data_IF_400702636140
#
_entry.id   IF_400702636140
#
_cell.length_a   1.000
_cell.length_b   1.000
_cell.length_c   1.000
_cell.angle_alpha   90.00
_cell.angle_beta   90.00
_cell.angle_gamma   90.00
#
_symmetry.space_group_name_H-M   'P 1'
#
loop_
_entity.id
_entity.type
_entity.pdbx_description
1 polymer ?
#
# COMPACT_ATOMS: atom_id res chain seq x y z
N UNK A 1 -11.27 14.03 22.98
CA UNK A 1 -11.36 13.14 21.98
C UNK A 1 -9.52 13.04 21.28
N UNK A 2 -8.91 11.87 21.82
CA UNK A 2 -7.45 11.62 21.18
C UNK A 2 -7.86 11.73 19.91
N UNK A 3 -7.28 12.53 19.02
CA UNK A 3 -6.62 11.94 17.57
C UNK A 3 -5.91 11.68 17.27
N UNK A 4 -6.68 10.45 16.24
CA UNK A 4 -5.81 9.13 15.84
C UNK A 4 -4.24 9.64 15.09
N UNK A 5 -3.02 9.25 15.42
CA UNK A 5 -1.77 10.38 15.22
C UNK A 5 -1.58 9.44 13.61
N UNK A 6 -2.54 8.53 12.68
CA UNK A 6 -2.11 8.46 11.52
C UNK A 6 -3.49 8.67 11.36
N UNK A 7 -3.73 9.81 10.32
CA UNK A 7 -5.08 10.00 9.49
C UNK A 7 -5.17 9.17 8.09
N UNK A 8 -6.19 8.41 8.02
CA UNK A 8 -6.04 7.73 6.60
C UNK A 8 -7.95 7.85 5.91
N UNK A 9 -7.90 8.44 4.59
CA UNK A 9 -8.38 8.32 3.79
C UNK A 9 -8.60 7.60 2.42
N UNK A 10 -9.86 6.55 2.16
CA UNK A 10 -9.90 5.35 1.20
C UNK A 10 -10.54 5.76 0.33
N UNK A 11 -10.48 6.08 -1.35
CA UNK A 11 -11.43 6.41 -2.07
C UNK A 11 -11.19 5.55 -3.52
N UNK A 12 -12.44 5.39 -4.24
CA UNK A 12 -12.19 4.86 -5.32
C UNK A 12 -12.74 6.29 -6.64
N UNK A 13 -12.18 6.28 -7.61
CA UNK A 13 -11.85 7.73 -8.22
C UNK A 13 -11.00 7.19 -9.93
N UNK A 14 -11.84 8.12 -10.85
CA UNK A 14 -11.89 7.88 -12.41
C UNK A 14 -10.47 8.30 -12.88
N UNK A 15 -9.58 7.56 -13.75
CA UNK A 15 -8.50 8.39 -14.13
C UNK A 15 -7.30 8.54 -13.27
N UNK A 16 -6.28 7.50 -13.61
CA UNK A 16 -5.11 7.35 -12.31
C UNK A 16 -4.17 8.43 -13.13
N UNK A 17 -3.85 9.10 -14.22
CA UNK A 17 -3.16 10.05 -14.87
C UNK A 17 -3.49 11.48 -13.99
N UNK A 18 -5.28 11.76 -13.82
CA UNK A 18 -5.71 12.92 -13.41
C UNK A 18 -5.49 12.72 -11.62
N UNK A 19 -4.91 11.93 -11.05
CA UNK A 19 -4.77 11.34 -9.92
C UNK A 19 -3.78 12.07 -9.87
N UNK A 20 -2.72 11.57 -10.32
CA UNK A 20 -0.96 11.36 -10.26
C UNK A 20 -0.79 12.75 -11.00
N UNK A 21 -1.40 13.45 -11.38
CA UNK A 21 -1.52 14.86 -11.88
C UNK A 21 -1.30 15.73 -10.47
N UNK A 22 -2.63 15.29 -10.08
CA UNK A 22 -3.13 16.28 -8.93
C UNK A 22 -2.17 15.97 -7.36
N UNK A 23 -1.82 15.17 -7.49
CA UNK A 23 -0.93 14.52 -6.11
C UNK A 23 0.50 15.01 -6.11
N UNK A 24 1.21 15.53 -7.85
CA UNK A 24 2.43 15.95 -8.00
C UNK A 24 2.38 17.41 -7.70
N UNK A 25 1.11 18.17 -7.79
CA UNK A 25 1.03 19.41 -7.54
C UNK A 25 0.83 19.64 -5.47
N UNK A 26 1.16 19.15 -5.09
CA UNK A 26 1.95 18.77 -3.86
C UNK A 26 1.16 19.94 -2.79
N UNK A 27 2.79 19.80 -1.70
CA UNK A 27 2.73 20.94 -0.85
C UNK A 27 3.62 21.94 -1.26
N UNK A 28 3.44 23.05 -1.46
CA UNK A 28 4.47 24.05 -1.63
C UNK A 28 5.68 23.98 -1.22
N UNK A 29 6.81 23.63 -1.67
CA UNK A 29 8.18 23.60 -1.80
C UNK A 29 8.63 22.03 -0.93
N UNK A 30 7.41 21.03 -1.11
CA UNK A 30 7.89 19.88 -1.38
C UNK A 30 8.22 19.10 -2.88
N UNK A 31 8.97 18.56 -3.08
CA UNK A 31 9.09 17.70 -4.36
C UNK A 31 8.94 16.62 -4.20
N UNK A 32 7.78 15.97 -4.81
CA UNK A 32 6.80 14.78 -4.51
C UNK A 32 7.59 13.40 -5.02
N UNK A 33 8.08 12.32 -4.59
CA UNK A 33 8.76 11.55 -5.19
C UNK A 33 7.98 9.74 -4.60
N UNK A 34 8.36 8.77 -5.76
CA UNK A 34 8.17 7.21 -5.73
C UNK A 34 9.08 7.10 -4.92
N UNK A 35 8.10 6.45 -3.13
CA UNK A 35 8.65 6.18 -2.53
C UNK A 35 9.26 3.99 -2.33
N UNK A 36 7.76 3.82 -3.10
CA UNK A 36 8.17 2.23 -3.46
C UNK A 36 6.77 1.86 -4.66
N UNK A 37 7.10 0.36 -5.15
CA UNK A 37 5.95 -0.01 -6.07
C UNK A 37 6.10 -1.30 -5.75
N UNK A 38 5.03 -1.35 -6.84
CA UNK A 38 4.64 -3.60 -7.00
C UNK A 38 6.03 -3.79 -7.27
N UNK A 39 6.66 -3.14 -8.14
CA UNK A 39 7.76 -3.84 -8.47
C UNK A 39 8.92 -3.04 -8.31
N UNK A 40 10.22 -3.94 -7.88
CA UNK A 40 11.20 -3.29 -7.48
C UNK A 40 12.41 -2.24 -8.43
N UNK A 41 11.87 -2.68 -9.98
CA UNK A 41 12.85 -1.93 -10.79
C UNK A 41 12.43 -0.54 -10.82
N UNK A 42 10.99 -0.21 -10.83
CA UNK A 42 10.66 1.41 -10.70
C UNK A 42 10.58 1.95 -9.51
N UNK A 43 10.52 1.75 -8.46
CA UNK A 43 11.16 2.03 -6.93
C UNK A 43 12.67 2.05 -6.98
N UNK A 44 13.50 2.08 -7.91
CA UNK A 44 14.82 2.09 -8.77
C UNK A 44 15.15 3.67 -9.38
N UNK A 45 14.30 4.20 -9.69
CA UNK A 45 13.90 5.35 -10.71
C UNK A 45 14.07 6.26 -10.04
N UNK A 46 15.31 7.44 -10.47
CA UNK A 46 15.77 8.43 -9.84
C UNK A 46 14.87 9.49 -10.23
N UNK A 47 14.53 9.32 -11.15
CA UNK A 47 12.82 9.93 -11.74
C UNK A 47 11.86 9.70 -12.18
N UNK A 48 10.74 9.53 -11.82
CA UNK A 48 9.35 8.92 -12.04
C UNK A 48 8.82 9.85 -13.06
N UNK A 49 8.66 9.57 -14.40
CA UNK A 49 7.76 10.55 -15.31
C UNK A 49 5.91 10.18 -14.85
N UNK A 50 5.18 10.87 -14.76
CA UNK A 50 4.07 10.59 -13.82
C UNK A 50 3.15 10.04 -15.20
N UNK A 51 3.21 10.50 -16.07
CA UNK A 51 2.18 9.63 -17.67
C UNK A 51 2.68 8.18 -17.44
N UNK A 52 3.89 7.77 -17.53
CA UNK A 52 4.33 6.19 -17.48
C UNK A 52 3.98 5.86 -16.72
N UNK A 53 4.48 6.51 -15.54
CA UNK A 53 3.70 5.38 -14.07
C UNK A 53 2.54 5.42 -13.97
N UNK A 54 1.20 6.39 -14.74
CA UNK A 54 -0.28 6.16 -14.88
C UNK A 54 -0.43 5.11 -15.86
N UNK A 55 0.38 4.62 -16.64
CA UNK A 55 0.35 4.03 -18.34
C UNK A 55 0.22 2.23 -17.55
N UNK A 56 1.60 2.34 -16.69
CA UNK A 56 2.40 1.59 -16.24
C UNK A 56 0.94 0.23 -15.29
N UNK A 57 0.43 1.50 -14.36
CA UNK A 57 -0.57 1.05 -13.26
C UNK A 57 -1.95 0.43 -13.93
N UNK A 58 -1.89 1.30 -14.88
CA UNK A 58 -3.36 0.92 -15.91
C UNK A 58 -3.29 -0.10 -16.94
N UNK A 59 -1.85 -0.41 -17.18
CA UNK A 59 -2.01 -1.70 -18.11
C UNK A 59 -2.53 -3.22 -17.65
N UNK A 60 -3.14 -3.45 -16.63
CA UNK A 60 -3.80 -5.07 -16.59
C UNK A 60 -4.96 -4.70 -16.77
N UNK A 61 -5.74 -3.03 -16.88
CA UNK A 61 -6.87 -2.86 -17.48
C UNK A 61 -7.58 -3.00 -19.00
N UNK A 62 -5.97 -3.38 -19.78
CA UNK A 62 -6.15 -4.05 -21.22
C UNK A 62 -6.65 -5.50 -21.08
N UNK A 63 -6.18 -5.99 -20.18
CA UNK A 63 -6.75 -7.64 -20.13
C UNK A 63 -7.88 -7.96 -20.08
N UNK A 64 -8.87 -6.85 -19.82
CA UNK A 64 -10.24 -7.06 -19.64
C UNK A 64 -10.99 -6.40 -20.64
N UNK A 65 -11.91 -7.77 -21.11
CA UNK A 65 -12.75 -7.45 -21.98
C UNK A 65 -13.70 -6.56 -21.55
N UNK A 66 -14.31 -5.88 -22.48
CA UNK A 66 -15.85 -4.84 -22.25
C UNK A 66 -16.45 -5.92 -22.25
N UNK A 67 -17.32 -6.22 -21.10
CA UNK A 67 -18.62 -6.98 -21.35
C UNK A 67 -19.81 -6.03 -21.80
N UNK A 68 -20.38 -6.35 -22.87
CA UNK A 68 -21.45 -5.72 -23.72
C UNK A 68 -22.66 -5.79 -23.19
N UNK A 69 -22.83 -4.42 -22.74
CA UNK A 69 -24.31 -3.91 -22.35
C UNK A 69 -23.98 -3.37 -20.50
N UNK A 70 -23.14 -3.14 -20.02
CA UNK A 70 -22.99 -3.00 -18.88
C UNK A 70 -22.16 -1.40 -18.82
N UNK A 71 -22.47 -0.58 -18.57
CA UNK A 71 -21.56 0.69 -18.52
C UNK A 71 -20.49 -0.02 -17.08
N UNK A 72 -19.27 -0.22 -17.39
CA UNK A 72 -18.72 -0.23 -16.39
C UNK A 72 -18.04 0.46 -15.51
N UNK A 73 -17.84 0.07 -14.46
CA UNK A 73 -17.52 1.49 -13.16
C UNK A 73 -16.00 1.55 -13.91
N UNK A 74 -16.14 3.09 -13.74
CA UNK A 74 -14.84 3.60 -14.24
C UNK A 74 -14.27 4.27 -13.39
N UNK A 75 -14.91 3.69 -11.59
CA UNK A 75 -13.67 3.84 -10.94
C UNK A 75 -12.76 2.58 -10.62
N UNK A 76 -12.07 3.09 -11.17
CA UNK A 76 -10.92 1.49 -11.77
C UNK A 76 -9.36 1.96 -10.53
N UNK A 77 -9.26 3.12 -10.24
CA UNK A 77 -8.21 3.49 -9.32
C UNK A 77 -8.86 3.62 -7.75
N UNK A 78 -7.30 2.85 -7.08
CA UNK A 78 -7.52 2.71 -5.72
C UNK A 78 -6.79 3.93 -5.22
N UNK A 79 -7.21 5.17 -4.14
CA UNK A 79 -6.11 5.80 -3.74
C UNK A 79 -6.57 5.28 -1.88
N UNK A 80 -5.22 5.56 -1.77
CA UNK A 80 -5.27 6.18 -0.20
C UNK A 80 -4.12 6.69 0.57
N UNK A 81 -5.09 7.90 1.05
CA UNK A 81 -4.12 9.22 1.58
C UNK A 81 -3.53 8.38 3.00
N UNK A 82 -2.82 8.54 3.43
CA UNK A 82 -2.24 8.06 4.94
C UNK A 82 -1.51 9.80 5.41
N UNK A 83 -1.76 10.54 6.82
CA UNK A 83 -1.17 11.66 6.84
C UNK A 83 -1.06 11.17 8.44
N UNK A 84 0.55 11.83 8.92
CA UNK A 84 1.09 11.98 10.55
C UNK A 84 0.56 13.02 10.97
N UNK A 85 0.01 12.86 12.14
CA UNK A 85 -0.47 14.35 12.62
C UNK A 85 0.04 14.19 14.02
N UNK A 86 0.77 12.89 14.33
CA UNK A 86 1.54 12.97 15.45
C UNK A 86 3.26 14.32 15.60
N UNK A 87 3.59 14.53 16.70
CA UNK A 87 4.49 15.07 16.33
C UNK A 87 6.10 14.55 16.74
N UNK A 88 5.65 13.31 16.50
CA UNK A 88 7.27 12.25 15.62
C UNK A 88 6.85 12.03 14.37
N UNK A 89 8.17 12.51 13.89
CA UNK A 89 8.25 12.21 12.45
C UNK A 89 8.82 10.74 12.03
N UNK A 90 8.40 10.56 11.01
CA UNK A 90 8.26 9.03 10.06
C UNK A 90 8.87 9.44 9.13
N UNK A 91 10.75 8.89 8.82
CA UNK A 91 11.30 8.21 8.21
C UNK A 91 10.50 7.57 6.93
N UNK A 92 12.20 7.02 5.90
CA UNK A 92 11.18 6.70 4.37
C UNK A 92 10.56 5.09 4.81
N UNK A 93 11.58 4.56 5.90
CA UNK A 93 11.55 3.71 5.85
C UNK A 93 10.61 3.02 6.58
N UNK A 94 10.12 3.80 7.94
CA UNK A 94 8.46 4.13 8.38
C UNK A 94 7.44 3.99 7.92
N UNK A 95 7.53 4.81 6.26
CA UNK A 95 6.78 5.23 5.33
C UNK A 95 6.61 3.26 4.38
N UNK A 96 7.87 2.95 4.54
CA UNK A 96 7.61 1.71 3.56
C UNK A 96 7.47 0.67 4.34
N UNK A 97 7.50 0.35 5.51
CA UNK A 97 6.90 -0.56 6.50
C UNK A 97 5.19 -0.53 6.78
N UNK A 98 4.63 0.60 6.85
CA UNK A 98 3.82 1.26 6.78
C UNK A 98 3.07 0.86 4.98
N UNK A 99 3.29 1.09 4.05
CA UNK A 99 3.05 1.05 3.00
C UNK A 99 2.51 -0.58 2.44
N UNK A 100 4.00 -1.21 2.72
CA UNK A 100 3.60 -2.64 2.90
C UNK A 100 2.48 -3.65 3.45
N UNK A 101 2.41 -3.07 5.08
CA UNK A 101 1.56 -3.73 5.68
C UNK A 101 0.19 -3.45 4.98
N UNK A 102 -0.11 -1.75 4.42
CA UNK A 102 -1.57 -1.39 4.26
C UNK A 102 -1.91 -2.23 2.83
N UNK A 103 -0.55 -2.54 1.96
CA UNK A 103 -1.34 -3.07 0.10
C UNK A 103 -1.51 -4.83 0.65
N UNK A 104 -0.99 -5.57 1.32
CA UNK A 104 -0.82 -6.81 2.08
C UNK A 104 -2.68 -6.87 2.43
N UNK A 105 -2.71 -6.07 3.79
CA UNK A 105 -4.02 -6.27 4.89
C UNK A 105 -5.23 -6.14 3.43
N UNK A 106 -4.88 -5.20 2.81
CA UNK A 106 -6.17 -4.77 1.73
C UNK A 106 -6.36 -5.67 0.60
N UNK A 107 -5.05 -6.44 0.40
CA UNK A 107 -5.43 -7.33 -1.17
C UNK A 107 -5.32 -6.52 -2.54
N UNK A 108 -4.39 -5.47 -1.83
CA UNK A 108 -3.99 -4.83 -3.05
C UNK A 108 -2.51 -5.59 -3.76
N UNK A 109 -1.76 -5.70 -2.76
CA UNK A 109 -0.55 -6.48 -2.98
C UNK A 109 -0.36 -7.60 -1.88
N UNK A 110 -1.15 -8.86 -2.08
CA UNK A 110 -0.65 -9.63 -1.28
C UNK A 110 0.64 -10.42 -0.85
N UNK A 111 1.68 -10.27 0.19
CA UNK A 111 2.72 -11.21 0.21
C UNK A 111 2.98 -12.32 -0.63
N UNK A 112 3.99 -12.30 -1.59
CA UNK A 112 3.79 -13.64 -2.29
C UNK A 112 3.07 -13.77 -3.53
N UNK A 113 1.72 -12.49 -3.70
CA UNK A 113 0.86 -13.06 -4.67
C UNK A 113 1.50 -12.05 -6.13
N UNK A 114 1.80 -13.13 -6.98
CA UNK A 114 2.67 -12.70 -8.25
C UNK A 114 1.59 -12.09 -9.42
N UNK A 115 0.30 -12.16 -9.16
CA UNK A 115 -0.87 -11.45 -10.19
C UNK A 115 -1.56 -10.69 -8.81
N UNK A 116 -0.98 -9.79 -8.12
CA UNK A 116 -1.48 -9.00 -6.99
C UNK A 116 -2.10 -7.72 -7.98
N UNK A 117 -2.55 -6.79 -7.68
CA UNK A 117 -2.74 -5.13 -8.59
C UNK A 117 -1.47 -4.22 -8.54
N UNK A 118 -1.38 -3.79 -9.89
CA UNK A 118 -0.09 -2.96 -9.76
C UNK A 118 -0.26 -1.41 -8.90
N UNK A 119 0.73 -1.26 -8.04
CA UNK A 119 0.30 0.25 -6.78
C UNK A 119 1.81 0.72 -6.62
N UNK A 120 1.60 2.17 -6.53
CA UNK A 120 2.88 2.96 -6.59
C UNK A 120 2.55 3.22 -5.20
N UNK A 121 3.62 4.11 -4.12
CA UNK A 121 3.30 5.16 -3.14
C UNK A 121 4.29 5.92 -3.31
N UNK A 122 3.55 7.07 -3.62
CA UNK A 122 3.97 8.54 -3.65
C UNK A 122 4.17 9.18 -2.58
N UNK A 123 5.46 9.90 -1.71
CA UNK A 123 5.08 11.10 -0.96
C UNK A 123 5.37 12.16 -1.68
N UNK A 124 4.12 12.95 -1.31
CA UNK A 124 3.82 14.19 -1.86
C UNK A 124 3.83 15.59 -0.88
N UNK A 125 4.09 15.14 0.72
CA UNK A 125 4.20 16.06 1.74
C UNK A 125 5.04 15.87 2.85
N UNK A 126 5.57 15.90 3.36
CA UNK A 126 6.64 16.05 4.27
C UNK A 126 6.18 14.75 5.55
N UNK A 127 4.60 14.77 5.98
CA UNK A 127 3.79 14.44 6.99
C UNK A 127 3.24 13.02 6.38
N UNK A 128 2.77 13.04 4.94
CA UNK A 128 2.18 11.96 4.27
C UNK A 128 2.52 11.22 3.32
N UNK A 129 1.52 10.05 2.91
CA UNK A 129 1.80 9.04 2.10
C UNK A 129 0.74 9.00 0.74
N UNK A 130 0.74 8.88 -0.52
CA UNK A 130 -0.34 8.40 -1.14
C UNK A 130 0.16 7.33 -1.94
N UNK A 131 -1.23 5.95 -1.45
CA UNK A 131 -0.81 5.16 -2.11
C UNK A 131 -1.79 4.91 -3.45
N UNK A 132 -1.26 4.65 -4.56
CA UNK A 132 -2.80 4.68 -5.74
C UNK A 132 -2.13 2.88 -5.98
N UNK A 133 -3.28 2.71 -6.37
CA UNK A 133 -3.48 1.12 -7.33
C UNK A 133 -4.31 1.37 -8.11
N UNK A 134 -4.66 0.26 -9.18
CA UNK A 134 -5.18 -0.28 -9.95
C UNK A 134 -6.22 -1.78 -9.23
N UNK A 135 -7.56 -1.57 -9.88
CA UNK A 135 -8.21 -2.64 -8.75
C UNK A 135 -8.17 -3.79 -10.16
N UNK A 136 -7.48 -3.53 -10.76
CA UNK A 136 -7.49 -4.91 -11.40
C UNK A 136 -6.47 -5.57 -11.69
N UNK A 137 -6.39 -6.85 -10.84
CA UNK A 137 -4.90 -7.55 -10.79
C UNK A 137 -4.02 -7.86 -12.20
N UNK A 138 -3.20 -8.20 -12.06
CA UNK A 138 -2.11 -8.97 -13.38
C UNK A 138 -2.84 -9.66 -14.19
N UNK A 139 -3.70 -10.61 -13.53
CA UNK A 139 -4.66 -12.00 -14.06
C UNK A 139 -5.76 -11.18 -14.92
N UNK A 140 -5.81 -10.00 -15.11
CA UNK A 140 -7.25 -9.43 -15.65
C UNK A 140 -8.61 -9.46 -14.23
N UNK A 141 -8.70 -10.25 -13.13
CA UNK A 141 -9.87 -10.41 -12.24
C UNK A 141 -9.63 -9.07 -11.41
N UNK A 142 -10.77 -9.14 -10.83
CA UNK A 142 -11.31 -7.81 -9.85
C UNK A 142 -10.11 -7.97 -8.58
N UNK A 143 -9.41 -7.31 -7.31
CA UNK A 143 -9.11 -7.09 -6.58
C UNK A 143 -10.29 -7.53 -5.80
N UNK A 144 -9.87 -8.81 -4.35
CA UNK A 144 -11.20 -8.55 -3.37
C UNK A 144 -11.05 -7.69 -2.37
N UNK A 145 -11.28 -5.88 -2.67
CA UNK A 145 -11.55 -4.95 -1.68
C UNK A 145 -12.69 -5.19 -0.86
N UNK A 146 -12.30 -5.86 0.01
CA UNK A 146 -13.70 -6.01 1.33
C UNK A 146 -13.49 -4.99 2.73
N UNK A 147 -14.00 -4.27 2.94
CA UNK A 147 -13.58 -3.51 4.37
C UNK A 147 -11.76 -2.68 3.98
N UNK A 148 -11.81 -2.39 2.97
CA UNK A 148 -10.36 -2.25 2.87
C UNK A 148 -9.91 -0.72 3.36
N UNK A 149 -11.27 -0.15 3.58
CA UNK A 149 -10.53 1.73 4.71
C UNK A 149 -10.90 0.75 5.89
N UNK A 150 -11.88 0.08 6.69
CA UNK A 150 -11.44 -0.56 7.98
C UNK A 150 -10.16 -1.32 8.00
N UNK A 151 -9.39 -2.20 6.68
CA UNK A 151 -8.39 -2.68 7.41
C UNK A 151 -7.15 -1.93 6.97
N UNK A 152 -7.38 -0.45 6.26
CA UNK A 152 -6.48 0.74 6.40
C UNK A 152 -6.21 1.26 7.57
N UNK A 153 -6.91 1.73 8.29
CA UNK A 153 -7.31 1.95 9.47
C UNK A 153 -6.87 1.35 10.50
N UNK A 154 -6.97 0.03 10.73
CA UNK A 154 -6.68 -1.16 11.82
C UNK A 154 -5.16 -1.21 11.64
N UNK A 155 -4.31 -1.58 10.25
CA UNK A 155 -3.05 -1.23 10.25
C UNK A 155 -2.25 0.55 10.51
N UNK A 156 -2.92 1.75 10.15
CA UNK A 156 -2.16 2.80 11.04
C UNK A 156 -2.47 2.68 12.45
N UNK A 157 -3.55 2.17 12.77
CA UNK A 157 -3.69 2.18 14.49
C UNK A 157 -2.27 1.18 15.14
N UNK A 158 -2.08 0.22 14.45
CA UNK A 158 -1.40 -1.13 14.72
C UNK A 158 -0.29 -0.38 15.08
N UNK A 159 -0.06 0.16 13.64
CA UNK A 159 1.70 0.82 13.48
C UNK A 159 1.85 1.81 14.18
N UNK A 160 0.84 2.84 14.24
CA UNK A 160 1.24 4.12 15.31
C UNK A 160 1.38 3.36 17.37
N UNK A 161 0.99 2.54 17.73
CA UNK A 161 0.94 1.82 18.63
C UNK A 161 2.74 1.06 18.93
N UNK A 162 2.86 0.17 17.62
CA UNK A 162 4.23 -0.07 17.49
C UNK A 162 5.53 0.65 17.60
N UNK A 163 4.98 1.96 17.23
CA UNK A 163 6.21 2.58 16.42
C UNK A 163 5.49 4.03 18.35
N UNK A 164 4.91 3.97 18.83
CA UNK A 164 4.51 4.67 20.05
C UNK A 164 4.18 5.97 19.77
N UNK A 165 3.61 6.21 18.13
CA UNK A 165 2.63 7.29 17.62
C UNK A 165 2.00 7.87 18.61
N UNK A 166 0.82 6.90 19.01
CA UNK A 166 0.21 7.29 20.34
C UNK A 166 0.63 7.76 21.64
N UNK A 167 1.77 7.85 22.03
CA UNK A 167 2.25 8.53 23.19
C UNK A 167 2.60 7.04 23.88
N UNK A 168 2.12 5.39 23.65
CA UNK A 168 2.16 4.79 24.29
C UNK A 168 3.90 3.96 24.22
N UNK A 169 4.64 3.24 25.08
CA UNK A 169 5.79 3.16 25.10
C UNK A 169 5.77 2.12 23.84
N UNK A 170 7.17 2.07 23.10
CA UNK A 170 7.20 1.30 21.93
C UNK A 170 7.32 -0.52 22.39
N UNK A 171 6.53 -1.02 21.31
CA UNK A 171 6.95 -2.43 21.90
C UNK A 171 8.27 -3.08 21.57
N UNK A 172 9.09 -2.99 22.37
CA UNK A 172 10.49 -3.49 22.28
C UNK A 172 10.72 -5.13 22.21
N UNK A 173 10.61 -5.59 20.52
CA UNK A 173 10.38 -7.25 21.12
C UNK A 173 9.47 -7.84 20.40
N UNK A 174 8.80 -8.06 19.23
CA UNK A 174 8.32 -9.11 18.85
C UNK A 174 9.20 -9.50 17.26
N UNK A 175 10.71 -9.71 17.09
CA UNK A 175 10.88 -10.24 16.06
C UNK A 175 10.47 -11.60 15.57
N UNK A 176 9.47 -11.60 14.65
CA UNK A 176 9.23 -13.11 13.96
C UNK A 176 10.01 -13.60 14.08
N UNK A 177 9.67 -14.96 15.28
CA UNK A 177 10.33 -16.31 15.20
C UNK A 177 9.71 -16.89 14.08
N UNK A 178 10.44 -17.58 13.07
CA UNK A 178 9.84 -18.06 11.95
C UNK A 178 9.66 -19.23 12.53
N UNK A 179 8.01 -20.49 12.82
CA UNK A 179 8.64 -21.21 13.13
C UNK A 179 9.05 -22.34 12.64
N UNK A 180 9.41 -23.32 13.85
CA UNK A 180 10.92 -24.28 13.41
C UNK A 180 9.84 -25.01 12.84
N UNK A 181 10.02 -25.52 12.47
CA UNK A 181 9.39 -26.94 11.36
C UNK A 181 9.83 -27.94 12.12
N UNK A 182 8.53 -29.03 12.09
CA UNK A 182 8.32 -30.31 12.75
C UNK A 182 9.76 -31.10 12.84
N UNK A 183 10.34 -31.43 13.97
CA UNK A 183 11.30 -32.28 14.20
C UNK A 183 10.95 -33.83 14.17
N UNK A 184 11.01 -34.77 12.92
CA UNK A 184 10.89 -35.42 12.89
C UNK A 184 11.71 -36.79 13.90
N UNK A 185 11.36 -36.80 14.82
CA UNK A 185 11.76 -37.67 15.98
C UNK A 185 12.00 -39.29 15.46
N UNK A 186 13.27 -39.46 14.99
CA UNK A 186 13.40 -40.91 14.36
C UNK A 186 13.39 -41.68 15.77
N UNK A 187 12.45 -42.25 16.25
CA UNK A 187 13.13 -43.26 17.24
C UNK A 187 13.41 -44.78 16.77
N UNK A 188 14.52 -44.96 17.04
CA UNK A 188 15.72 -46.52 16.95
C UNK A 188 14.73 -47.11 18.25
N UNK A 189 14.29 -48.07 17.89
CA UNK A 189 14.11 -49.01 19.13
C UNK A 189 15.12 -50.47 18.54
N UNK A 190 16.35 -50.37 19.69
CA UNK A 190 16.82 -51.90 19.39
C UNK A 190 16.39 -53.16 20.48
N UNK A 191 16.40 -54.36 20.27
CA UNK A 191 16.36 -55.28 20.51
C UNK A 191 17.36 -56.15 20.00
#
# INVERSE_FOLDING_TARGET
MPTHPLCCDVRRIEGTADLLAELHCGEPGFAPYLLTAWSPVLAAWDTVILPDLARLLDEPLALRKPRTGHTASRRLTWHCAIRNTASVELNDNDWFELTREVVDVTGIGPDGDPAACRWAALSNTADGLDIVATVIREDGRWARLHNDAYCVCSACWGFAHDHGLDGSPPITGFYHSSPAGPNRGISRSSS
#
